data_IF_743103424178
#
_entry.id   IF_743103424178
#
_cell.length_a   1.000
_cell.length_b   1.000
_cell.length_c   1.000
_cell.angle_alpha   90.00
_cell.angle_beta   90.00
_cell.angle_gamma   90.00
#
_symmetry.space_group_name_H-M   'P 1'
#
loop_
_entity.id
_entity.type
_entity.pdbx_description
1 polymer ?
#
# COMPACT_ATOMS: atom_id res chain seq x y z
N UNK A 1 -4.42 22.61 -12.06
CA UNK A 1 -3.73 22.51 -13.38
C UNK A 1 -4.61 21.53 -14.11
N UNK A 2 -4.76 22.10 -15.57
CA UNK A 2 -5.18 21.45 -16.50
C UNK A 2 -4.48 20.59 -17.17
N UNK A 3 -4.97 19.33 -16.83
CA UNK A 3 -4.31 18.09 -17.50
C UNK A 3 -4.20 18.46 -19.27
N UNK A 4 -3.00 18.05 -19.88
CA UNK A 4 -2.68 18.35 -21.36
C UNK A 4 -3.56 17.42 -22.36
N UNK A 5 -4.91 18.23 -23.01
CA UNK A 5 -5.43 17.03 -23.81
C UNK A 5 -5.37 17.73 -25.40
N UNK A 6 -5.59 17.28 -26.11
CA UNK A 6 -6.20 15.44 -25.83
C UNK A 6 -4.70 14.19 -25.61
N UNK A 7 -5.15 13.49 -25.11
CA UNK A 7 -4.23 11.98 -24.90
C UNK A 7 -4.81 11.05 -25.82
N UNK A 8 -4.06 10.20 -26.18
CA UNK A 8 -3.87 9.17 -27.29
C UNK A 8 -3.50 7.96 -26.46
N UNK A 9 -4.52 7.34 -25.95
CA UNK A 9 -4.22 5.72 -25.52
C UNK A 9 -4.88 4.42 -26.57
N UNK A 10 -4.03 3.41 -27.01
CA UNK A 10 -3.85 3.01 -27.63
C UNK A 10 -4.47 3.30 -28.97
N UNK A 11 -5.79 3.29 -29.45
CA UNK A 11 -6.25 3.42 -30.49
C UNK A 11 -7.52 4.62 -30.34
N UNK A 12 -7.62 4.58 -29.10
CA UNK A 12 -8.47 5.82 -28.66
C UNK A 12 -8.05 7.03 -28.51
N UNK A 13 -8.66 8.32 -28.60
CA UNK A 13 -8.57 9.79 -28.62
C UNK A 13 -9.26 10.36 -27.19
N UNK A 14 -8.64 10.43 -26.09
CA UNK A 14 -9.33 10.69 -24.94
C UNK A 14 -9.23 12.67 -24.75
N UNK A 15 -10.18 13.14 -25.20
CA UNK A 15 -10.31 14.27 -25.22
C UNK A 15 -10.17 15.30 -23.71
N UNK A 16 -11.03 14.68 -22.93
CA UNK A 16 -11.12 15.75 -21.25
C UNK A 16 -10.81 14.50 -20.12
N UNK A 17 -10.43 15.04 -19.21
CA UNK A 17 -10.42 14.37 -17.71
C UNK A 17 -11.26 13.44 -17.87
N UNK A 18 -12.47 14.06 -17.37
CA UNK A 18 -13.84 13.13 -17.27
C UNK A 18 -13.76 11.67 -18.45
N UNK A 19 -13.10 11.70 -19.73
CA UNK A 19 -13.77 10.62 -20.14
C UNK A 19 -12.42 9.69 -20.00
N UNK A 20 -11.23 10.25 -19.40
CA UNK A 20 -10.00 9.29 -19.39
C UNK A 20 -10.90 8.61 -18.15
N UNK A 21 -10.87 9.43 -17.10
CA UNK A 21 -11.70 8.73 -15.48
C UNK A 21 -12.85 7.64 -15.86
N UNK A 22 -13.54 7.81 -17.28
CA UNK A 22 -14.78 6.51 -17.64
C UNK A 22 -14.06 5.82 -17.72
N UNK A 23 -12.96 5.66 -18.96
CA UNK A 23 -12.43 4.82 -19.64
C UNK A 23 -11.76 3.47 -18.37
N UNK A 24 -10.90 4.49 -17.74
CA UNK A 24 -10.21 3.71 -16.16
C UNK A 24 -11.41 2.86 -15.61
N UNK A 25 -12.67 3.29 -15.34
CA UNK A 25 -13.60 2.67 -14.62
C UNK A 25 -13.97 1.86 -15.51
N UNK A 26 -14.18 1.83 -16.28
CA UNK A 26 -14.84 0.71 -17.61
C UNK A 26 -13.82 -0.56 -17.69
N UNK A 27 -12.75 0.15 -18.04
CA UNK A 27 -11.45 -0.88 -18.10
C UNK A 27 -11.19 -1.95 -16.76
N UNK A 28 -11.28 -1.07 -15.40
CA UNK A 28 -11.48 -1.82 -14.21
C UNK A 28 -12.35 -2.86 -14.20
N UNK A 29 -13.30 -2.28 -14.37
CA UNK A 29 -14.84 -2.77 -13.84
C UNK A 29 -15.09 -3.97 -14.82
N UNK A 30 -14.17 -4.19 -16.08
CA UNK A 30 -13.80 -5.55 -16.95
C UNK A 30 -13.04 -6.33 -16.30
N UNK A 31 -12.01 -6.04 -15.30
CA UNK A 31 -11.05 -6.80 -14.86
C UNK A 31 -9.70 -6.64 -15.24
N UNK A 32 -9.55 -5.34 -16.24
CA UNK A 32 -8.38 -5.10 -16.74
C UNK A 32 -8.24 -5.48 -18.49
N UNK A 33 -7.45 -4.65 -19.08
CA UNK A 33 -7.19 -5.58 -20.95
C UNK A 33 -7.82 -5.45 -21.56
N UNK A 34 -8.78 -4.37 -21.59
CA UNK A 34 -9.47 -4.40 -22.59
C UNK A 34 -9.62 -2.92 -23.26
N UNK A 35 -9.21 -2.17 -22.90
CA UNK A 35 -8.83 -0.51 -23.24
C UNK A 35 -7.31 -0.55 -24.11
N UNK A 36 -6.44 -1.40 -23.15
CA UNK A 36 -5.25 -2.20 -23.71
C UNK A 36 -5.17 -2.95 -23.68
N UNK A 37 -4.74 -4.32 -24.56
CA UNK A 37 -5.20 -6.05 -24.70
C UNK A 37 -3.78 -5.97 -23.73
N UNK A 38 -4.62 -6.91 -22.79
CA UNK A 38 -3.41 -7.67 -21.53
C UNK A 38 -3.11 -6.69 -20.39
N UNK A 39 -3.34 -5.36 -20.88
CA UNK A 39 -2.84 -4.16 -19.94
C UNK A 39 -4.07 -3.90 -18.48
N UNK A 40 -3.50 -4.03 -17.27
CA UNK A 40 -4.66 -3.03 -16.46
C UNK A 40 -4.10 -1.48 -16.84
N UNK A 41 -4.98 -0.84 -16.45
CA UNK A 41 -5.28 0.74 -16.15
C UNK A 41 -3.82 1.01 -15.82
N UNK A 42 -3.29 0.93 -14.15
CA UNK A 42 -1.99 1.48 -13.75
C UNK A 42 -0.97 1.17 -14.76
N UNK A 43 -0.70 0.10 -15.90
CA UNK A 43 0.21 -0.14 -16.48
C UNK A 43 0.23 0.32 -18.28
N UNK A 44 -1.33 1.13 -18.34
CA UNK A 44 -0.82 1.67 -19.73
C UNK A 44 -1.15 3.39 -19.15
N UNK A 45 -1.45 3.82 -17.97
CA UNK A 45 -1.07 4.95 -17.52
C UNK A 45 -0.20 4.89 -17.22
N UNK A 46 1.12 4.43 -16.73
CA UNK A 46 2.33 4.35 -16.51
C UNK A 46 3.16 4.51 -18.20
N UNK A 47 2.87 3.88 -19.22
CA UNK A 47 3.19 3.76 -20.36
C UNK A 47 3.10 4.97 -21.13
N UNK A 48 1.79 5.81 -20.50
CA UNK A 48 0.94 7.23 -21.20
C UNK A 48 2.18 8.09 -20.69
N UNK A 49 2.53 7.63 -19.39
CA UNK A 49 3.63 8.54 -19.15
C UNK A 49 5.51 8.62 -19.42
N UNK A 50 5.32 7.50 -19.42
CA UNK A 50 7.23 7.03 -20.02
C UNK A 50 7.17 7.62 -21.68
N UNK A 51 6.04 7.57 -22.12
CA UNK A 51 5.76 7.85 -23.56
C UNK A 51 5.83 9.50 -23.71
N UNK A 52 5.70 10.75 -22.60
CA UNK A 52 5.25 12.16 -22.75
C UNK A 52 4.00 12.46 -22.72
N UNK A 53 2.96 11.54 -22.92
CA UNK A 53 1.67 11.64 -23.17
C UNK A 53 0.96 12.60 -21.83
N UNK A 54 1.94 11.90 -20.33
CA UNK A 54 1.10 12.45 -19.14
C UNK A 54 2.59 13.07 -18.29
N UNK A 55 2.37 14.02 -17.80
CA UNK A 55 3.74 14.51 -17.24
C UNK A 55 3.35 13.48 -15.62
N UNK A 56 4.86 13.66 -15.00
CA UNK A 56 4.18 13.51 -13.24
C UNK A 56 3.76 14.17 -12.60
N UNK A 57 3.16 14.96 -12.72
CA UNK A 57 2.46 16.47 -11.86
C UNK A 57 0.83 15.66 -12.35
N UNK A 58 0.90 15.60 -13.28
CA UNK A 58 -0.64 15.21 -13.97
C UNK A 58 -1.34 13.38 -13.58
N UNK A 59 -0.04 12.41 -13.74
CA UNK A 59 -0.04 10.71 -13.05
C UNK A 59 -0.30 11.49 -11.56
N UNK A 60 0.13 12.09 -10.87
CA UNK A 60 0.17 12.69 -8.96
C UNK A 60 -1.40 13.31 -9.04
N UNK A 61 -2.02 14.03 -10.14
CA UNK A 61 -3.68 14.49 -10.21
C UNK A 61 -4.04 13.40 -10.29
N UNK A 62 -4.00 12.80 -11.13
CA UNK A 62 -4.99 11.97 -11.90
C UNK A 62 -5.60 10.91 -10.65
N UNK A 63 -4.00 10.07 -9.60
CA UNK A 63 -3.80 9.17 -8.53
C UNK A 63 -4.89 9.92 -7.81
N UNK A 64 -4.40 10.90 -6.98
CA UNK A 64 -5.31 11.94 -5.72
C UNK A 64 -6.84 11.93 -6.30
N UNK A 65 -7.36 12.60 -7.87
CA UNK A 65 -8.70 12.52 -8.28
C UNK A 65 -9.05 10.72 -8.07
N UNK A 66 -8.35 9.78 -8.43
CA UNK A 66 -9.26 8.58 -8.53
C UNK A 66 -9.40 8.16 -7.01
N UNK A 67 -8.31 8.40 -6.06
CA UNK A 67 -8.38 7.46 -4.56
C UNK A 67 -9.56 8.43 -3.87
N UNK A 68 -9.94 9.98 -4.21
CA UNK A 68 -11.04 10.70 -3.71
C UNK A 68 -12.31 10.16 -4.57
N UNK A 69 -12.06 9.39 -5.33
CA UNK A 69 -13.77 9.09 -6.45
C UNK A 69 -14.61 7.69 -5.37
N UNK A 70 -15.43 7.61 -4.97
CA UNK A 70 -15.88 6.52 -3.66
C UNK A 70 -16.94 5.55 -4.66
N UNK A 71 -15.65 4.90 -5.50
CA UNK A 71 -15.95 3.91 -6.12
C UNK A 71 -15.15 2.33 -6.02
N UNK A 72 -14.88 1.56 -5.54
CA UNK A 72 -14.00 0.57 -5.83
C UNK A 72 -12.46 0.79 -6.79
N UNK A 73 -13.56 0.71 -8.15
CA UNK A 73 -12.67 0.66 -9.36
C UNK A 73 -11.58 1.97 -9.71
N UNK A 74 -12.08 2.89 -8.98
CA UNK A 74 -11.54 3.93 -8.61
C UNK A 74 -10.31 4.24 -7.93
N UNK A 75 -10.70 3.67 -7.09
CA UNK A 75 -9.30 4.27 -5.49
C UNK A 75 -8.26 3.16 -5.40
N UNK A 76 -9.24 1.57 -6.28
CA UNK A 76 -8.10 0.49 -6.47
C UNK A 76 -6.69 0.87 -7.12
N UNK A 77 -7.09 2.02 -8.59
CA UNK A 77 -6.27 2.28 -9.77
C UNK A 77 -5.25 3.35 -9.13
N UNK A 78 -6.16 4.46 -8.63
CA UNK A 78 -5.59 5.32 -8.04
C UNK A 78 -4.65 4.93 -6.92
N UNK A 79 -4.82 3.85 -5.64
CA UNK A 79 -3.99 3.32 -5.03
C UNK A 79 -2.82 2.64 -5.87
N UNK A 80 -2.39 2.08 -6.64
CA UNK A 80 -1.45 1.28 -7.79
C UNK A 80 -0.74 2.68 -8.23
N UNK A 81 -0.87 3.78 -8.58
CA UNK A 81 -0.83 5.02 -9.23
C UNK A 81 0.32 5.26 -8.19
N UNK A 82 -0.33 5.30 -7.13
CA UNK A 82 0.69 6.29 -6.15
C UNK A 82 1.69 5.28 -5.87
N UNK A 83 1.43 3.90 -5.68
CA UNK A 83 2.59 2.57 -5.16
C UNK A 83 4.15 3.55 -6.59
N UNK A 84 3.47 3.07 -8.17
CA UNK A 84 4.10 3.22 -8.70
C UNK A 84 4.99 4.60 -9.14
N UNK A 85 4.12 5.66 -8.54
CA UNK A 85 4.88 6.85 -8.64
C UNK A 85 6.45 6.96 -7.63
N UNK A 86 5.87 6.39 -6.24
CA UNK A 86 6.56 6.55 -5.18
C UNK A 86 6.48 7.50 -4.63
N UNK A 87 5.30 8.39 -4.84
CA UNK A 87 5.26 10.09 -4.46
C UNK A 87 4.74 9.89 -3.36
N UNK A 88 5.54 10.47 -2.29
CA UNK A 88 5.25 10.70 -0.60
C UNK A 88 4.13 11.34 -0.55
N UNK A 89 3.74 12.43 -0.97
CA UNK A 89 3.00 13.42 -0.81
C UNK A 89 1.69 13.15 -1.10
N UNK A 90 1.48 12.01 -2.02
CA UNK A 90 -0.16 11.22 -2.05
C UNK A 90 -0.42 10.47 -0.75
N UNK A 91 0.83 9.72 0.04
CA UNK A 91 0.61 9.11 1.51
C UNK A 91 -0.54 9.84 2.63
N UNK A 92 -0.52 10.69 2.98
CA UNK A 92 -1.20 11.41 3.87
C UNK A 92 -2.68 11.19 2.71
N UNK A 93 -3.12 11.48 1.68
CA UNK A 93 -4.17 11.20 0.89
C UNK A 93 -4.84 9.81 1.34
N UNK A 94 -3.58 8.67 1.12
CA UNK A 94 -4.47 7.26 0.82
C UNK A 94 -4.91 7.32 2.29
N UNK A 95 -4.21 7.63 3.38
CA UNK A 95 -4.60 7.49 4.86
C UNK A 95 -5.72 8.32 4.87
N UNK A 96 -6.41 9.14 4.36
CA UNK A 96 -7.69 10.24 4.38
C UNK A 96 -8.67 9.27 4.06
N UNK A 97 -8.28 8.98 2.78
CA UNK A 97 -9.31 7.77 1.86
C UNK A 97 -9.65 6.84 2.83
N UNK A 98 -8.54 6.15 3.35
CA UNK A 98 -8.96 4.83 4.50
C UNK A 98 -9.68 5.31 5.39
N UNK A 99 -9.59 6.70 5.98
CA UNK A 99 -10.80 6.91 7.48
C UNK A 99 -11.74 7.94 6.72
N UNK A 100 -11.86 8.40 5.57
CA UNK A 100 -13.20 9.02 4.75
C UNK A 100 -14.00 7.87 3.96
N UNK A 101 -13.49 7.35 3.38
CA UNK A 101 -14.64 6.85 2.47
C UNK A 101 -15.86 5.51 3.57
N UNK A 102 -17.01 5.03 2.56
CA UNK A 102 -17.62 4.25 3.52
C UNK A 102 -17.26 2.81 3.78
N UNK A 103 -17.70 2.65 4.47
CA UNK A 103 -17.19 0.84 5.25
C UNK A 103 -17.54 -0.09 3.88
N UNK A 104 -18.55 0.04 3.18
CA UNK A 104 -19.42 -0.84 2.22
C UNK A 104 -17.65 -0.84 1.11
N UNK A 105 -17.50 0.30 0.42
CA UNK A 105 -16.78 0.74 -0.38
C UNK A 105 -15.34 -0.14 -0.05
N UNK A 106 -14.41 0.41 1.40
CA UNK A 106 -13.46 -0.52 2.14
C UNK A 106 -13.64 -2.46 1.95
N UNK A 107 -14.69 -2.60 2.28
CA UNK A 107 -14.73 -4.29 2.25
C UNK A 107 -15.18 -4.85 1.13
N UNK A 108 -15.53 -3.78 -0.17
CA UNK A 108 -15.53 -4.15 -1.83
C UNK A 108 -14.45 -4.66 -2.26
N UNK A 109 -14.25 -5.88 -2.71
CA UNK A 109 -13.04 -6.88 -3.58
C UNK A 109 -12.62 -5.73 -4.51
N UNK A 110 -11.23 -5.67 -4.60
CA UNK A 110 -10.30 -4.78 -5.63
C UNK A 110 -10.92 -5.58 -7.50
N UNK A 111 -11.26 -4.67 -8.21
CA UNK A 111 -11.74 -5.63 -9.21
C UNK A 111 -10.47 -5.86 -9.83
N UNK A 112 -9.49 -5.12 -9.71
CA UNK A 112 -8.04 -5.61 -10.16
C UNK A 112 -7.50 -6.78 -9.42
N UNK A 113 -7.86 -7.29 -8.23
CA UNK A 113 -7.26 -8.47 -7.31
C UNK A 113 -8.39 -8.80 -6.53
N UNK A 114 -8.85 -9.87 -6.97
CA UNK A 114 -10.51 -10.15 -6.30
C UNK A 114 -9.66 -11.49 -4.83
N UNK A 115 -8.66 -11.24 -4.66
CA UNK A 115 -8.14 -11.75 -3.19
C UNK A 115 -8.18 -10.66 -2.18
N UNK A 116 -8.03 -9.38 -2.45
CA UNK A 116 -7.86 -8.25 -1.60
C UNK A 116 -8.95 -7.35 -1.37
N UNK A 117 -9.65 -6.71 -0.13
CA UNK A 117 -10.73 -6.12 -0.47
C UNK A 117 -10.11 -4.46 -0.57
N UNK A 118 -10.53 -3.64 -1.17
CA UNK A 118 -10.37 -2.59 -1.26
C UNK A 118 -9.39 -1.87 -0.47
N UNK A 119 -9.74 -1.73 1.05
CA UNK A 119 -8.97 -1.32 2.04
C UNK A 119 -7.20 -2.23 2.61
N UNK A 120 -7.01 -3.32 1.99
CA UNK A 120 -6.02 -4.04 1.99
C UNK A 120 -5.41 -3.41 0.67
N UNK A 121 -5.56 -3.29 0.02
CA UNK A 121 -5.09 -2.07 -1.32
C UNK A 121 -4.37 -0.82 -1.08
N UNK A 122 -5.58 -0.22 -0.64
CA UNK A 122 -4.98 1.44 -0.31
C UNK A 122 -4.06 0.99 1.00
N UNK A 123 -4.20 0.20 2.21
CA UNK A 123 -3.55 0.01 3.73
C UNK A 123 -1.67 -0.76 2.79
N UNK A 124 -2.06 -1.29 1.76
CA UNK A 124 -0.41 -1.41 1.10
C UNK A 124 0.16 -0.46 0.27
N UNK A 125 -0.99 -0.08 -0.59
CA UNK A 125 -0.16 2.04 -0.87
C UNK A 125 0.18 2.40 -0.34
N UNK A 126 -0.30 2.28 0.97
CA UNK A 126 -0.32 3.32 2.18
C UNK A 126 1.22 3.44 2.59
N UNK A 127 1.76 1.70 3.00
CA UNK A 127 3.04 1.13 3.47
C UNK A 127 4.25 1.98 2.07
N UNK A 128 3.50 1.53 0.88
CA UNK A 128 5.07 1.55 0.18
C UNK A 128 5.10 3.05 0.08
N UNK A 129 4.29 4.34 0.15
CA UNK A 129 4.30 5.57 0.05
C UNK A 129 4.30 6.73 0.80
N UNK A 130 3.84 6.19 2.11
CA UNK A 130 3.67 7.01 3.38
C UNK A 130 5.09 7.61 3.75
N UNK A 131 5.65 8.87 4.58
CA UNK A 131 6.93 8.79 4.78
C UNK A 131 6.60 8.79 6.17
N UNK A 132 6.83 7.44 6.30
CA UNK A 132 6.95 6.18 7.77
C UNK A 132 8.06 7.19 8.58
N UNK A 133 8.83 7.84 8.09
CA UNK A 133 9.42 8.42 9.68
C UNK A 133 8.93 9.52 10.08
N UNK A 134 7.38 10.22 9.66
CA UNK A 134 6.56 11.36 10.68
C UNK A 134 6.17 9.70 11.93
N UNK A 135 6.28 9.81 12.73
CA UNK A 135 5.58 9.21 13.73
C UNK A 135 3.71 9.31 13.85
N UNK A 136 3.09 10.51 13.30
CA UNK A 136 2.35 10.51 13.30
C UNK A 136 1.39 9.58 12.26
N UNK A 137 1.91 9.58 11.24
CA UNK A 137 1.49 9.00 10.27
C UNK A 137 1.74 7.59 9.95
N UNK A 138 3.34 7.06 10.89
CA UNK A 138 3.39 5.49 11.10
C UNK A 138 2.53 5.51 11.92
N UNK A 139 2.21 5.55 13.08
CA UNK A 139 1.10 5.44 14.14
C UNK A 139 -0.27 5.18 13.55
N UNK A 140 -0.69 5.86 12.38
CA UNK A 140 -2.08 5.79 11.64
C UNK A 140 -1.60 4.75 10.72
N UNK A 141 -0.48 4.16 10.26
CA UNK A 141 -0.88 3.21 9.02
C UNK A 141 -0.44 1.89 10.06
N UNK A 142 0.36 2.01 11.02
CA UNK A 142 0.27 0.51 12.18
C UNK A 142 -1.01 0.56 12.48
N UNK A 143 -1.87 1.08 12.72
CA UNK A 143 -3.29 1.17 13.66
C UNK A 143 -3.86 0.36 12.23
N UNK A 144 -4.00 1.19 11.32
CA UNK A 144 -4.76 0.48 10.06
C UNK A 144 -4.45 -0.82 9.47
N UNK A 145 -2.87 -1.37 9.69
CA UNK A 145 -2.54 -2.35 9.41
C UNK A 145 -3.31 -3.72 9.98
N UNK A 146 -2.95 -2.89 11.35
CA UNK A 146 -3.39 -3.96 12.48
C UNK A 146 -4.66 -4.59 12.15
N UNK A 147 -5.74 -3.31 12.53
CA UNK A 147 -7.28 -3.72 11.97
C UNK A 147 -7.61 -4.36 10.77
N UNK A 148 -6.90 -4.34 9.57
CA UNK A 148 -6.95 -5.32 8.72
C UNK A 148 -6.51 -6.29 8.90
N UNK A 149 -5.79 -6.90 10.00
CA UNK A 149 -4.90 -8.03 9.96
C UNK A 149 -3.59 -7.96 9.09
N UNK A 150 -2.95 -7.26 8.51
CA UNK A 150 -1.54 -7.24 7.16
C UNK A 150 -0.69 -7.53 8.38
N UNK A 151 -0.67 -8.14 9.28
CA UNK A 151 0.99 -8.83 9.80
C UNK A 151 2.34 -8.32 9.05
N UNK A 152 2.35 -9.00 7.66
CA UNK A 152 3.56 -8.94 6.80
C UNK A 152 3.75 -7.57 6.81
N UNK A 153 2.85 -7.05 6.31
CA UNK A 153 3.06 -5.47 6.11
C UNK A 153 3.55 -4.57 7.32
N UNK A 154 3.05 -5.24 8.70
CA UNK A 154 2.83 -3.85 9.49
C UNK A 154 4.19 -4.08 10.53
N UNK A 155 4.78 -5.99 10.26
CA UNK A 155 6.34 -5.84 10.41
C UNK A 155 7.22 -5.01 9.46
N UNK A 156 6.93 -5.14 8.09
CA UNK A 156 7.89 -4.80 7.66
C UNK A 156 7.95 -2.80 8.03
N UNK A 157 7.23 -2.30 7.98
CA UNK A 157 6.91 -0.68 8.53
C UNK A 157 7.68 -0.71 9.75
N UNK A 158 6.96 -1.61 10.61
CA UNK A 158 7.80 -1.27 12.32
C UNK A 158 9.19 -1.20 12.55
N UNK A 159 9.59 -2.17 11.81
CA UNK A 159 11.18 -3.14 11.51
C UNK A 159 12.27 -1.93 11.03
N UNK A 160 11.31 -1.54 9.67
CA UNK A 160 12.55 -0.50 8.97
C UNK A 160 11.85 1.18 9.86
N UNK A 161 11.26 1.65 10.15
CA UNK A 161 10.72 2.96 10.57
C UNK A 161 10.59 3.12 12.36
N UNK A 162 10.20 1.89 12.74
CA UNK A 162 9.55 2.55 14.62
C UNK A 162 11.04 2.27 15.28
N UNK A 163 10.60 3.01 16.32
CA UNK A 163 11.68 3.13 17.61
C UNK A 163 11.54 2.15 18.08
N UNK A 164 12.46 2.26 19.35
CA UNK A 164 12.61 1.38 20.34
C UNK A 164 11.45 1.04 20.90
N UNK A 165 10.34 2.17 21.45
CA UNK A 165 9.28 1.53 22.16
C UNK A 165 7.95 1.29 21.21
N UNK A 166 8.54 1.84 20.08
CA UNK A 166 7.32 1.34 18.85
C UNK A 166 7.26 0.09 19.08
N UNK A 167 8.76 -0.73 18.64
CA UNK A 167 9.44 -2.26 18.80
C UNK A 167 8.72 -3.34 19.70
N UNK A 168 8.84 -2.20 20.82
CA UNK A 168 8.57 -3.18 22.42
C UNK A 168 6.85 -3.42 22.73
N UNK A 169 6.38 -2.48 22.29
CA UNK A 169 4.80 -2.32 22.18
C UNK A 169 4.16 -3.00 21.34
N UNK A 170 4.22 -3.28 20.00
CA UNK A 170 3.60 -3.27 18.95
C UNK A 170 4.03 -4.93 18.54
N UNK A 171 5.76 -5.21 18.29
CA UNK A 171 5.96 -6.37 17.64
C UNK A 171 5.53 -7.85 18.69
N UNK A 172 5.48 -7.69 19.78
CA UNK A 172 4.87 -8.81 20.76
C UNK A 172 3.76 -9.51 20.23
N UNK A 173 2.28 -8.08 20.04
CA UNK A 173 1.21 -8.04 19.89
C UNK A 173 0.91 -8.49 18.87
N UNK A 174 2.06 -8.49 17.46
CA UNK A 174 1.85 -8.19 16.00
C UNK A 174 1.99 -9.82 16.05
N UNK A 175 2.54 -10.86 16.30
CA UNK A 175 3.08 -12.15 16.36
C UNK A 175 1.97 -13.15 17.52
N UNK A 176 1.70 -12.31 18.48
CA UNK A 176 0.35 -12.94 19.13
C UNK A 176 -0.95 -13.00 18.07
N UNK A 177 -1.19 -11.82 17.40
CA UNK A 177 -2.11 -12.12 16.67
C UNK A 177 -2.49 -12.84 15.41
N UNK A 178 -1.00 -12.82 14.68
CA UNK A 178 -1.13 -13.67 13.45
C UNK A 178 -0.70 -14.95 13.32
N UNK A 179 -1.57 -15.29 12.34
CA UNK A 179 -1.59 -17.10 12.46
C UNK A 179 -0.28 -17.80 12.08
N UNK A 180 0.57 -16.84 11.14
CA UNK A 180 1.58 -16.77 10.88
C UNK A 180 2.99 -15.66 11.01
N UNK A 181 4.20 -16.47 11.02
CA UNK A 181 5.12 -15.53 11.24
C UNK A 181 5.45 -14.68 10.37
N UNK A 182 5.77 -13.38 10.38
CA UNK A 182 6.42 -12.59 9.27
C UNK A 182 7.76 -12.83 8.22
N UNK A 183 8.06 -12.65 7.62
CA UNK A 183 9.73 -12.62 6.45
C UNK A 183 10.71 -12.28 7.69
N UNK A 184 11.68 -12.82 7.65
CA UNK A 184 13.37 -12.85 8.32
C UNK A 184 13.92 -11.53 7.97
N UNK A 185 14.00 -11.40 6.11
CA UNK A 185 14.68 -10.49 6.08
C UNK A 185 14.44 -8.73 6.78
N UNK A 186 13.56 -8.60 7.11
CA UNK A 186 13.01 -6.85 8.06
C UNK A 186 14.05 -7.31 9.42
N UNK A 187 14.12 -8.33 10.08
CA UNK A 187 14.34 -8.47 11.24
C UNK A 187 15.88 -8.16 11.37
N UNK A 188 17.00 -8.96 10.24
CA UNK A 188 18.08 -8.62 9.98
C UNK A 188 18.45 -7.50 9.52
N UNK A 189 18.03 -6.68 8.87
CA UNK A 189 17.75 -5.46 8.14
C UNK A 189 17.75 -4.71 9.68
N UNK A 190 16.69 -5.08 10.06
CA UNK A 190 16.43 -3.78 11.34
C UNK A 190 17.80 -4.02 12.44
N UNK A 191 18.04 -4.85 12.92
CA UNK A 191 19.05 -5.44 14.12
C UNK A 191 19.98 -4.82 13.79
N UNK A 192 20.69 -4.41 12.09
CA UNK A 192 21.93 -3.72 11.66
C UNK A 192 21.80 -1.60 11.58
N UNK A 193 20.38 -1.67 11.93
CA UNK A 193 20.01 -0.08 11.94
C UNK A 193 20.52 0.36 13.56
N UNK A 194 20.31 -0.51 14.61
CA UNK A 194 21.47 -0.18 15.68
C UNK A 194 21.43 -0.92 16.71
N UNK A 195 22.29 -0.94 17.47
CA UNK A 195 22.11 -1.89 18.94
C UNK A 195 21.06 -1.84 19.84
N UNK A 196 20.42 -1.08 20.11
CA UNK A 196 19.30 -0.33 20.60
C UNK A 196 17.93 -1.42 20.20
N UNK A 197 17.94 -1.04 18.83
CA UNK A 197 16.65 -1.36 18.27
C UNK A 197 16.88 -3.25 18.01
N UNK A 198 18.06 -3.79 17.61
CA UNK A 198 18.43 -4.87 18.01
C UNK A 198 17.70 -5.54 19.38
N UNK A 199 18.12 -4.53 20.52
CA UNK A 199 18.19 -5.52 21.81
C UNK A 199 16.43 -5.31 21.80
N UNK A 200 15.33 -4.33 21.42
CA UNK A 200 14.69 -3.95 21.63
C UNK A 200 13.55 -4.86 20.41
N UNK A 201 14.28 -5.54 19.65
CA UNK A 201 14.01 -7.00 18.70
C UNK A 201 13.41 -8.05 19.91
N UNK A 202 14.48 -8.32 20.27
CA UNK A 202 15.14 -9.22 21.37
C UNK A 202 14.47 -9.14 22.78
N UNK A 203 14.48 -7.91 23.18
CA UNK A 203 13.53 -8.41 24.25
C UNK A 203 11.92 -8.33 24.05
N UNK A 204 11.59 -7.71 22.99
CA UNK A 204 10.10 -8.07 22.06
C UNK A 204 9.66 -9.29 22.16
N UNK A 205 10.74 -10.26 21.49
CA UNK A 205 10.41 -11.99 21.67
C UNK A 205 10.71 -12.28 22.57
N UNK A 206 11.57 -12.25 23.38
CA UNK A 206 11.68 -13.06 24.49
C UNK A 206 10.46 -12.25 25.82
N UNK A 207 9.98 -11.42 25.53
CA UNK A 207 8.43 -11.31 26.25
C UNK A 207 7.12 -12.34 25.32
N UNK A 208 7.06 -12.69 24.69
CA UNK A 208 6.15 -13.73 23.97
C UNK A 208 5.84 -14.84 24.71
N UNK A 209 4.81 -14.97 24.68
CA UNK A 209 4.56 -16.92 25.09
C UNK A 209 5.18 -18.20 24.70
N UNK A 210 5.63 -19.14 25.34
CA UNK A 210 6.16 -19.98 24.83
C UNK A 210 6.37 -20.45 23.69
N UNK A 211 5.14 -20.67 23.34
CA UNK A 211 4.92 -21.37 22.24
C UNK A 211 4.89 -20.80 21.08
N UNK A 212 4.45 -19.17 20.91
CA UNK A 212 4.75 -18.58 19.99
C UNK A 212 6.90 -17.84 19.81
N UNK A 213 7.10 -18.13 20.85
CA UNK A 213 8.29 -17.31 20.58
C UNK A 213 9.13 -18.84 19.98
N UNK A 214 8.49 -20.33 20.39
CA UNK A 214 9.11 -21.61 19.53
C UNK A 214 8.77 -21.59 18.04
N UNK A 215 7.68 -21.21 17.82
CA UNK A 215 7.19 -20.65 16.22
C UNK A 215 8.14 -20.00 16.02
N UNK A 216 8.06 -18.79 16.05
CA UNK A 216 8.90 -17.88 15.54
C UNK A 216 10.36 -18.00 15.73
N UNK A 217 11.07 -18.62 16.34
CA UNK A 217 12.68 -19.21 16.85
C UNK A 217 12.80 -20.46 15.18
N UNK A 218 11.58 -21.20 14.84
CA UNK A 218 11.79 -22.35 14.06
C UNK A 218 11.81 -21.31 12.51
N UNK A 219 10.84 -20.54 12.45
CA UNK A 219 10.65 -20.04 11.20
C UNK A 219 11.89 -19.06 10.88
N UNK A 220 12.34 -18.45 11.96
CA UNK A 220 13.93 -17.54 11.90
C UNK A 220 15.27 -17.80 11.64
N UNK A 221 14.55 -19.24 12.60
CA UNK A 221 16.31 -20.06 12.80
C UNK A 221 16.37 -21.16 11.29
N UNK A 222 15.79 -21.28 10.44
CA UNK A 222 15.70 -21.52 9.21
C UNK A 222 16.44 -20.74 8.69
N UNK A 223 16.51 -19.58 8.30
CA UNK A 223 16.97 -18.78 7.76
C UNK A 223 18.15 -18.12 7.94
N UNK A 224 18.97 -18.27 9.13
CA UNK A 224 20.70 -18.26 9.06
C UNK A 224 21.49 -19.12 8.74
#
# INVERSE_FOLDING_TARGET
MDMAFPLTIADRTIETGPQLLELIIEDTGAGGGTVVKGETPPTWIVKAQEQGSLTTVEMRGLAAALIQRGLPASVSVGARLAMVLGDAELGPLLLHALAGHDVGLLLALDPLDQERSIEDTLLRASAEVVDASDPDLREQLLTGLRNASLPEVEVDILLRFGDTEQIRRWLPAIFTEALDVPSVAPFQEASNRSPEIAKAIDDALDALPPEIRQRVDEQLGHSR
#
